data_IF_760906913602
#
_entry.id   IF_760906913602
#
_cell.length_a   1.000
_cell.length_b   1.000
_cell.length_c   1.000
_cell.angle_alpha   90.00
_cell.angle_beta   90.00
_cell.angle_gamma   90.00
#
_symmetry.space_group_name_H-M   'P 1'
#
loop_
_entity.id
_entity.type
_entity.pdbx_description
1 polymer ?
#
# COMPACT_ATOMS: atom_id res chain seq x y z
N UNK A 1 38.38 26.64 25.20
CA UNK A 1 36.74 26.90 24.77
C UNK A 1 36.90 25.98 23.41
N UNK A 2 37.73 26.36 22.30
CA UNK A 2 37.66 25.97 21.11
C UNK A 2 37.28 24.29 20.95
N UNK A 3 37.92 23.38 21.54
CA UNK A 3 37.80 22.33 21.15
C UNK A 3 36.76 21.84 22.34
N UNK A 4 35.56 21.92 22.88
CA UNK A 4 34.21 21.68 23.14
C UNK A 4 33.27 21.73 22.23
N UNK A 5 33.56 23.14 21.97
CA UNK A 5 32.49 23.43 20.65
C UNK A 5 32.46 22.75 19.57
N UNK A 6 33.90 22.06 19.72
CA UNK A 6 33.69 21.05 18.64
C UNK A 6 33.40 19.46 19.14
N UNK A 7 33.22 18.69 19.58
CA UNK A 7 33.00 17.93 20.55
C UNK A 7 31.69 17.78 20.54
N UNK A 8 30.64 19.33 20.65
CA UNK A 8 29.55 19.59 21.03
C UNK A 8 28.39 19.24 19.30
N UNK A 9 29.46 19.70 18.61
CA UNK A 9 28.94 20.03 16.86
C UNK A 9 28.66 18.46 16.11
N UNK A 10 30.10 17.95 17.04
CA UNK A 10 30.08 16.26 16.64
C UNK A 10 29.03 15.45 16.49
N UNK A 11 28.65 15.27 18.05
CA UNK A 11 27.77 14.66 18.90
C UNK A 11 26.05 15.07 17.69
N UNK A 12 25.92 16.23 17.52
CA UNK A 12 25.04 16.71 16.63
C UNK A 12 24.59 16.22 15.52
N UNK A 13 26.13 15.91 14.91
CA UNK A 13 25.43 15.49 13.50
C UNK A 13 25.36 13.69 13.34
N UNK A 14 25.92 13.08 14.30
CA UNK A 14 25.57 11.34 14.57
C UNK A 14 24.11 11.60 15.19
N UNK A 15 22.95 11.92 15.17
CA UNK A 15 21.50 12.06 16.04
C UNK A 15 20.62 12.17 14.51
N UNK A 16 21.45 12.26 13.56
CA UNK A 16 20.45 13.25 12.16
C UNK A 16 20.90 11.61 10.75
N UNK A 17 22.17 10.70 11.06
CA UNK A 17 22.65 9.78 10.13
C UNK A 17 21.77 8.85 10.55
N UNK A 18 20.81 8.22 11.52
CA UNK A 18 19.68 7.61 11.85
C UNK A 18 18.31 7.84 11.00
N UNK A 19 18.14 9.24 10.66
CA UNK A 19 16.93 9.54 10.07
C UNK A 19 16.96 8.30 8.17
N UNK A 20 16.97 7.36 8.82
CA UNK A 20 15.99 5.90 7.76
C UNK A 20 15.30 7.10 6.98
N UNK A 21 15.72 6.62 5.58
CA UNK A 21 14.34 7.23 4.50
C UNK A 21 13.27 6.04 4.43
N UNK A 22 12.93 6.57 6.04
CA UNK A 22 10.88 5.94 6.23
C UNK A 22 10.21 6.91 4.91
N UNK A 23 10.04 5.92 3.65
CA UNK A 23 9.31 6.19 2.71
C UNK A 23 7.53 6.69 3.71
N UNK A 24 7.04 7.59 2.47
CA UNK A 24 5.63 8.17 2.90
C UNK A 24 4.89 7.11 4.15
N UNK A 25 4.57 8.03 4.85
CA UNK A 25 3.88 7.84 6.25
C UNK A 25 2.57 7.27 5.85
N UNK A 26 1.69 6.33 6.27
CA UNK A 26 0.26 5.62 5.89
C UNK A 26 -0.28 7.05 5.63
N UNK A 27 -0.66 7.82 6.40
CA UNK A 27 -1.36 9.21 6.36
C UNK A 27 -0.99 10.07 5.67
N UNK A 28 0.64 10.42 5.38
CA UNK A 28 1.05 10.70 3.90
C UNK A 28 0.72 10.51 2.84
N UNK A 29 0.37 8.99 2.49
CA UNK A 29 0.38 8.33 1.39
C UNK A 29 -0.59 8.76 1.00
N UNK A 30 -1.97 8.30 2.15
CA UNK A 30 -2.98 8.48 1.64
C UNK A 30 -3.45 10.24 1.10
N UNK A 31 -3.02 10.96 1.33
CA UNK A 31 -3.08 12.68 1.10
C UNK A 31 -1.91 12.67 -0.32
N UNK A 32 -1.14 12.02 -0.74
CA UNK A 32 -0.75 12.29 -1.38
C UNK A 32 -1.38 12.07 -2.58
N UNK A 33 -2.36 10.84 -2.51
CA UNK A 33 -3.03 9.92 -3.61
C UNK A 33 -3.71 11.07 -4.99
N UNK A 34 -3.85 11.98 -3.95
CA UNK A 34 -4.45 13.84 -4.80
C UNK A 34 -3.42 14.37 -5.25
N UNK A 35 -1.95 14.05 -5.16
CA UNK A 35 -0.95 15.54 -5.57
C UNK A 35 -1.28 15.47 -6.73
N UNK A 36 -0.85 16.86 -7.05
CA UNK A 36 -0.75 17.65 -9.12
C UNK A 36 0.19 16.68 -9.72
N UNK A 37 1.38 16.26 -8.76
CA UNK A 37 2.38 15.42 -9.70
C UNK A 37 2.24 13.85 -9.57
N UNK A 38 2.26 13.18 -11.07
CA UNK A 38 1.44 11.64 -11.10
C UNK A 38 2.72 10.78 -10.76
N UNK A 39 3.73 11.27 -10.50
CA UNK A 39 4.81 10.20 -9.77
C UNK A 39 5.11 10.30 -8.21
N UNK A 40 4.16 10.84 -7.35
CA UNK A 40 3.96 11.18 -6.02
C UNK A 40 2.41 10.72 -5.91
N UNK A 41 1.86 10.32 -7.12
CA UNK A 41 0.59 9.53 -6.90
C UNK A 41 0.66 8.34 -6.76
N UNK A 42 1.57 7.99 -7.77
CA UNK A 42 1.68 6.45 -8.18
C UNK A 42 2.93 6.16 -6.45
N UNK A 43 3.63 6.55 -6.46
CA UNK A 43 4.27 6.75 -4.91
C UNK A 43 3.67 6.34 -3.75
N UNK A 44 2.27 6.71 -3.85
CA UNK A 44 1.66 7.09 -2.62
C UNK A 44 0.53 5.50 -2.51
N UNK A 45 0.18 5.39 -4.07
CA UNK A 45 -0.44 4.03 -4.07
C UNK A 45 0.42 2.81 -4.09
N UNK A 46 1.59 2.76 -4.20
CA UNK A 46 2.58 1.83 -3.98
C UNK A 46 2.57 1.61 -2.52
N UNK A 47 2.56 2.37 -1.84
CA UNK A 47 2.87 2.78 -0.39
C UNK A 47 1.51 2.37 0.71
N UNK A 48 0.89 2.59 0.11
CA UNK A 48 -0.89 2.65 0.38
C UNK A 48 -0.90 0.66 0.44
N UNK A 49 -0.61 -0.04 -0.79
CA UNK A 49 -0.33 -1.32 -1.34
C UNK A 49 0.30 -2.19 0.09
N UNK A 50 1.65 -1.41 0.42
CA UNK A 50 2.70 -2.04 1.60
C UNK A 50 1.86 -1.83 2.87
N UNK A 51 1.22 -0.82 3.57
CA UNK A 51 1.32 -0.16 5.08
C UNK A 51 -0.11 0.25 4.72
N UNK A 52 -0.93 0.20 3.99
CA UNK A 52 -2.55 0.48 3.80
C UNK A 52 -3.48 -0.75 4.12
N UNK A 53 -4.47 -0.60 4.44
CA UNK A 53 -5.60 -1.21 5.31
C UNK A 53 -6.88 -1.06 5.02
N UNK A 54 -7.99 -2.32 5.33
CA UNK A 54 -9.15 -1.65 4.48
C UNK A 54 -9.97 -0.49 4.33
N UNK A 55 -9.22 0.33 5.35
CA UNK A 55 -9.89 1.23 5.67
C UNK A 55 -9.18 2.84 4.56
N UNK A 56 -8.29 2.11 3.44
CA UNK A 56 -7.82 3.17 2.75
C UNK A 56 -8.54 2.58 0.92
N UNK A 57 -9.13 1.30 1.35
CA UNK A 57 -9.94 0.84 0.02
C UNK A 57 -10.02 2.28 -0.76
N UNK A 58 -11.56 2.64 0.03
CA UNK A 58 -12.28 3.77 -0.67
C UNK A 58 -11.47 5.48 -1.24
N UNK A 59 -10.54 5.24 -0.53
CA UNK A 59 -9.52 6.13 -1.28
C UNK A 59 -8.77 5.69 -2.87
N UNK A 60 -7.97 4.34 -2.90
CA UNK A 60 -7.06 3.07 -3.97
C UNK A 60 -8.40 2.92 -4.93
N UNK A 61 -9.50 2.89 -4.61
CA UNK A 61 -10.53 2.80 -5.59
C UNK A 61 -11.02 4.22 -6.33
N UNK A 62 -10.89 5.16 -5.86
CA UNK A 62 -10.94 6.58 -6.47
C UNK A 62 -9.78 6.60 -7.25
N UNK A 63 -8.68 6.44 -7.01
CA UNK A 63 -7.62 6.06 -8.04
C UNK A 63 -7.27 5.22 -8.77
N UNK A 64 -8.55 4.30 -8.78
CA UNK A 64 -8.63 3.47 -10.36
C UNK A 64 -8.93 4.59 -11.63
N UNK A 65 -9.84 5.33 -11.01
CA UNK A 65 -9.88 6.36 -12.15
C UNK A 65 -8.91 7.62 -12.50
N UNK A 66 -7.19 7.52 -12.06
CA UNK A 66 -6.50 8.40 -12.34
C UNK A 66 -6.45 8.75 -13.64
N UNK A 67 -5.74 9.46 -13.73
CA UNK A 67 -5.68 10.33 -15.67
C UNK A 67 -4.45 9.21 -15.63
N UNK A 68 -3.52 9.37 -14.96
CA UNK A 68 -2.14 8.49 -15.37
C UNK A 68 -2.32 6.59 -15.12
N UNK A 69 -2.21 6.37 -16.41
CA UNK A 69 -2.21 4.85 -16.34
C UNK A 69 -1.02 4.29 -15.73
N UNK A 70 -0.23 4.47 -14.96
CA UNK A 70 0.70 3.58 -14.19
C UNK A 70 0.13 3.77 -12.62
N UNK A 71 -0.55 5.24 -12.19
CA UNK A 71 -0.98 5.35 -10.74
C UNK A 71 -2.18 4.41 -10.96
N UNK A 72 -2.88 4.22 -12.26
CA UNK A 72 -4.29 3.59 -12.24
C UNK A 72 -3.46 1.77 -12.21
N UNK A 73 -2.66 1.84 -12.08
CA UNK A 73 -2.09 -0.13 -12.44
C UNK A 73 -0.93 0.04 -10.74
N UNK A 74 -0.73 0.97 -10.12
CA UNK A 74 0.07 1.10 -8.92
C UNK A 74 -1.34 1.03 -7.93
N UNK A 75 -2.41 1.71 -8.26
CA UNK A 75 -3.98 1.71 -6.80
C UNK A 75 -4.38 0.36 -7.22
N UNK A 76 -4.67 -0.17 -8.08
CA UNK A 76 -5.34 -2.03 -8.82
C UNK A 76 -4.22 -2.80 -7.78
N UNK A 77 -2.67 -2.85 -7.97
CA UNK A 77 -2.15 -3.34 -7.20
C UNK A 77 -2.34 -3.14 -5.43
N UNK A 78 -2.33 -2.26 -5.23
CA UNK A 78 -2.80 -1.59 -3.54
C UNK A 78 -4.03 -2.13 -3.35
N UNK A 79 -5.16 -2.21 -4.06
CA UNK A 79 -6.04 -3.08 -3.82
C UNK A 79 -6.14 -4.46 -3.70
N UNK A 80 -5.37 -4.83 -4.60
CA UNK A 80 -4.95 -6.79 -4.59
C UNK A 80 -4.26 -7.07 -3.05
N UNK A 81 -2.99 -6.19 -2.80
CA UNK A 81 -2.11 -6.58 -1.93
C UNK A 81 -2.65 -6.26 0.03
N UNK A 82 -3.98 -4.91 -0.20
CA UNK A 82 -4.89 -4.73 0.74
C UNK A 82 -5.80 -6.32 1.02
N UNK A 83 -6.30 -6.54 -0.10
CA UNK A 83 -7.16 -7.76 -0.01
C UNK A 83 -6.59 -8.92 0.68
N UNK A 84 -5.68 -8.96 0.22
CA UNK A 84 -4.71 -10.66 0.44
C UNK A 84 -4.06 -10.44 1.73
N UNK A 85 -4.22 -9.20 2.57
CA UNK A 85 -3.93 -8.96 4.27
C UNK A 85 -5.47 -8.40 4.73
N UNK A 86 -6.28 -8.63 4.53
CA UNK A 86 -7.66 -8.11 5.23
C UNK A 86 -8.01 -8.02 6.41
N UNK A 87 -6.93 -8.72 7.31
CA UNK A 87 -6.82 -9.09 8.70
C UNK A 87 -8.32 -10.21 9.24
N UNK A 88 -8.55 -10.71 8.39
CA UNK A 88 -9.45 -11.70 8.60
C UNK A 88 -8.88 -12.63 7.88
N UNK A 89 -8.28 -13.72 8.89
CA UNK A 89 -7.31 -15.50 8.10
C UNK A 89 -8.18 -16.20 7.33
N UNK A 90 -9.78 -16.17 7.42
CA UNK A 90 -10.07 -16.89 6.69
C UNK A 90 -10.25 -16.38 5.25
N UNK A 91 -10.56 -14.85 5.05
CA UNK A 91 -10.72 -14.08 3.90
C UNK A 91 -9.11 -13.98 2.93
N UNK A 92 -8.20 -13.88 3.55
CA UNK A 92 -6.66 -13.90 3.16
C UNK A 92 -6.78 -14.98 2.72
N UNK A 93 -7.08 -16.36 3.42
CA UNK A 93 -6.61 -17.94 3.03
C UNK A 93 -7.46 -17.75 1.71
N UNK A 94 -8.41 -17.75 1.50
CA UNK A 94 -9.50 -17.80 0.16
C UNK A 94 -9.11 -16.84 -1.18
N UNK A 95 -8.43 -15.62 -0.29
CA UNK A 95 -7.82 -14.60 -1.81
C UNK A 95 -6.63 -15.56 -2.26
N UNK A 96 -5.85 -16.01 -1.40
CA UNK A 96 -5.03 -16.67 -2.19
C UNK A 96 -5.24 -18.04 -2.79
N UNK A 97 -5.94 -18.69 -2.33
CA UNK A 97 -6.49 -19.95 -3.31
C UNK A 97 -7.34 -19.05 -4.68
N UNK A 98 -7.98 -18.12 -4.42
CA UNK A 98 -8.55 -17.34 -6.11
C UNK A 98 -7.57 -17.07 -6.52
N UNK A 99 -6.23 -16.88 -5.98
CA UNK A 99 -4.98 -16.24 -7.06
C UNK A 99 -4.52 -17.18 -7.83
N UNK A 100 -4.41 -18.25 -7.05
CA UNK A 100 -3.52 -19.75 -7.29
C UNK A 100 -4.60 -20.06 -8.28
N UNK A 101 -5.71 -20.36 -8.49
CA UNK A 101 -6.99 -20.78 -8.90
C UNK A 101 -6.48 -19.99 -10.49
N UNK A 102 -6.45 -18.61 -10.54
CA UNK A 102 -6.82 -18.06 -11.33
C UNK A 102 -5.77 -17.94 -12.05
N UNK A 103 -4.29 -18.00 -11.70
CA UNK A 103 -3.20 -17.95 -12.22
C UNK A 103 -3.07 -19.99 -13.00
N UNK A 104 -3.56 -20.43 -11.84
CA UNK A 104 -3.75 -21.99 -12.73
C UNK A 104 -4.63 -22.25 -14.23
N UNK A 105 -5.32 -20.95 -14.51
CA UNK A 105 -6.35 -20.70 -15.38
C UNK A 105 -7.62 -21.53 -15.05
N UNK A 106 -7.93 -22.26 -13.12
CA UNK A 106 -9.40 -22.42 -13.33
C UNK A 106 -10.53 -21.48 -12.46
N UNK A 107 -10.68 -20.70 -14.08
CA UNK A 107 -11.14 -19.62 -13.99
C UNK A 107 -12.71 -19.57 -13.47
N UNK A 108 -13.09 -20.69 -13.46
CA UNK A 108 -14.67 -21.30 -12.64
C UNK A 108 -14.42 -21.22 -11.50
N UNK A 109 -13.93 -21.77 -10.72
CA UNK A 109 -13.28 -22.42 -9.29
C UNK A 109 -12.72 -21.05 -9.03
N UNK A 110 -12.28 -19.97 -9.39
CA UNK A 110 -11.82 -19.08 -9.18
C UNK A 110 -12.39 -17.75 -8.53
N UNK A 111 -13.80 -17.87 -9.83
CA UNK A 111 -15.06 -16.86 -9.57
C UNK A 111 -15.47 -17.20 -7.80
N UNK A 112 -15.56 -18.83 -8.11
CA UNK A 112 -16.58 -19.32 -6.65
C UNK A 112 -15.89 -18.86 -5.56
N UNK A 113 -14.60 -18.54 -5.74
CA UNK A 113 -13.82 -18.58 -3.87
C UNK A 113 -13.95 -16.92 -4.08
N UNK A 114 -13.70 -15.85 -5.16
CA UNK A 114 -13.70 -14.63 -4.97
C UNK A 114 -15.34 -14.36 -4.51
N UNK A 115 -16.35 -15.15 -4.90
CA UNK A 115 -18.21 -14.89 -4.87
C UNK A 115 -17.97 -15.43 -3.04
N UNK A 116 -17.65 -16.63 -2.38
CA UNK A 116 -17.65 -16.80 -0.98
C UNK A 116 -16.89 -15.76 -0.27
N UNK A 117 -15.89 -15.25 -0.67
CA UNK A 117 -15.28 -14.26 -0.14
C UNK A 117 -16.06 -12.50 0.45
N UNK A 118 -16.64 -12.42 -0.96
CA UNK A 118 -17.71 -11.25 -0.88
C UNK A 118 -18.80 -11.48 -0.13
N UNK A 119 -19.36 -13.04 -0.34
CA UNK A 119 -20.55 -13.65 1.07
C UNK A 119 -19.78 -13.27 2.30
N UNK A 120 -18.63 -13.24 2.78
CA UNK A 120 -18.22 -13.57 4.08
C UNK A 120 -18.37 -11.51 4.57
N UNK A 121 -17.71 -11.27 3.68
CA UNK A 121 -17.47 -9.52 3.75
C UNK A 121 -18.05 -8.53 2.74
N UNK A 122 -19.27 -8.49 3.02
CA UNK A 122 -20.17 -7.45 1.90
C UNK A 122 -20.00 -6.02 1.71
N UNK A 123 -19.40 -5.33 2.97
CA UNK A 123 -19.14 -4.16 2.87
C UNK A 123 -18.05 -4.18 3.23
#
# INVERSE_FOLDING_TARGET
MRVLVLALVSALCLASATAQSQGLSREQAAQSLSHRDAQARRDAANRLGEVGTMGDVPLLVRALRDPDADARGQAEQALWRIWGRSGDPEVDRLYQTGIEQMNGGDLQQSVLTFTRIIELKPD
#
